data_IF_180933750990
#
_entry.id   IF_180933750990
#
_cell.length_a   1.000
_cell.length_b   1.000
_cell.length_c   1.000
_cell.angle_alpha   90.00
_cell.angle_beta   90.00
_cell.angle_gamma   90.00
#
_symmetry.space_group_name_H-M   'P 1'
#
loop_
_entity.id
_entity.type
_entity.pdbx_description
1 polymer ?
#
# COMPACT_ATOMS: atom_id res chain seq x y z
N UNK A 1 15.86 -4.75 -47.61
CA UNK A 1 14.21 -3.79 -46.51
C UNK A 1 15.39 -4.47 -45.15
N UNK A 2 15.96 -3.65 -44.49
CA UNK A 2 16.67 -3.63 -42.79
C UNK A 2 15.72 -3.20 -42.23
N UNK A 3 14.75 -3.43 -41.18
CA UNK A 3 13.94 -2.86 -40.12
C UNK A 3 14.64 -2.71 -38.94
N UNK A 4 14.27 -1.35 -38.94
CA UNK A 4 15.39 -0.68 -37.77
C UNK A 4 15.19 -1.16 -36.71
N UNK A 5 16.57 -1.55 -36.23
CA UNK A 5 16.08 -1.74 -34.68
C UNK A 5 16.24 -0.91 -33.80
N UNK A 6 16.84 0.42 -34.19
CA UNK A 6 17.04 1.53 -33.44
C UNK A 6 16.27 2.18 -32.77
N UNK A 7 16.07 2.04 -31.63
CA UNK A 7 15.29 2.80 -30.89
C UNK A 7 14.23 2.41 -29.91
N UNK A 8 14.91 1.32 -28.93
CA UNK A 8 14.39 0.84 -27.62
C UNK A 8 14.85 1.86 -26.62
N UNK A 9 14.12 2.78 -25.84
CA UNK A 9 15.05 3.86 -25.28
C UNK A 9 15.61 3.25 -24.31
N UNK A 10 17.27 3.57 -23.73
CA UNK A 10 17.84 3.19 -23.15
C UNK A 10 17.79 2.80 -22.12
N UNK A 11 17.59 1.78 -20.88
CA UNK A 11 17.33 2.14 -19.91
C UNK A 11 18.12 3.00 -18.79
N UNK A 12 18.98 3.33 -19.03
CA UNK A 12 19.40 4.41 -18.11
C UNK A 12 18.98 5.81 -18.72
N UNK A 13 18.26 6.01 -19.83
CA UNK A 13 17.40 7.01 -19.53
C UNK A 13 16.30 7.34 -18.57
N UNK A 14 15.15 6.32 -18.68
CA UNK A 14 14.32 6.33 -18.43
C UNK A 14 13.83 5.59 -16.33
N UNK A 15 15.50 5.14 -15.88
CA UNK A 15 15.57 5.10 -14.44
C UNK A 15 15.68 6.74 -14.36
N UNK A 16 16.21 7.26 -15.11
CA UNK A 16 16.69 9.02 -14.63
C UNK A 16 15.46 9.64 -15.03
N UNK A 17 14.31 9.72 -15.76
CA UNK A 17 12.94 10.10 -15.96
C UNK A 17 12.59 9.59 -14.17
N UNK A 18 11.96 9.03 -13.57
CA UNK A 18 11.56 8.20 -12.42
C UNK A 18 12.33 9.29 -11.72
N UNK A 19 13.50 8.94 -11.76
CA UNK A 19 14.21 9.61 -10.39
C UNK A 19 14.25 11.70 -10.41
N UNK A 20 14.39 11.92 -11.59
CA UNK A 20 14.12 13.18 -11.66
C UNK A 20 12.53 13.94 -11.35
N UNK A 21 11.49 13.50 -11.56
CA UNK A 21 10.29 13.37 -11.59
C UNK A 21 10.39 13.31 -9.81
N UNK A 22 10.76 12.28 -8.96
CA UNK A 22 10.99 12.08 -7.76
C UNK A 22 11.39 12.77 -6.87
N UNK A 23 12.19 13.68 -7.54
CA UNK A 23 13.45 14.39 -7.29
C UNK A 23 12.80 16.03 -6.79
N UNK A 24 12.11 16.52 -8.11
CA UNK A 24 11.62 17.47 -8.08
C UNK A 24 10.40 17.66 -7.31
N UNK A 25 9.55 16.57 -7.53
CA UNK A 25 8.41 16.34 -6.14
C UNK A 25 8.98 16.44 -4.82
N UNK A 26 10.03 16.22 -4.47
CA UNK A 26 10.70 16.60 -3.20
C UNK A 26 11.22 17.90 -3.23
N UNK A 27 11.44 18.64 -4.08
CA UNK A 27 12.14 19.78 -3.81
C UNK A 27 10.65 20.97 -3.94
N UNK A 28 9.26 20.72 -4.42
CA UNK A 28 8.28 21.36 -4.38
C UNK A 28 7.68 21.11 -2.92
N UNK A 29 7.64 19.84 -2.40
CA UNK A 29 7.25 19.78 -0.55
C UNK A 29 8.09 20.21 0.40
N UNK A 30 9.59 20.34 -0.07
CA UNK A 30 10.45 21.61 1.21
C UNK A 30 9.82 22.51 0.90
N UNK A 31 9.37 23.44 2.48
CA UNK A 31 9.11 24.34 2.45
C UNK A 31 9.79 25.47 1.91
N UNK A 32 9.86 27.10 1.17
CA UNK A 32 11.17 27.86 0.99
C UNK A 32 11.48 28.20 2.26
N UNK A 33 13.20 28.32 2.81
CA UNK A 33 13.95 28.66 3.69
C UNK A 33 13.16 29.56 4.59
N UNK A 34 12.33 30.81 4.42
CA UNK A 34 11.73 31.31 4.93
C UNK A 34 11.07 31.22 6.31
N UNK A 35 10.42 29.99 6.39
CA UNK A 35 9.23 30.06 7.04
C UNK A 35 9.46 28.91 8.11
N UNK A 36 10.66 28.33 7.97
CA UNK A 36 10.91 27.46 9.39
C UNK A 36 12.46 27.82 10.21
N UNK A 37 12.23 27.37 11.10
CA UNK A 37 13.68 26.82 12.29
C UNK A 37 14.44 25.94 11.07
N UNK A 38 15.47 26.03 11.04
CA UNK A 38 16.65 25.55 10.07
C UNK A 38 16.81 24.00 10.63
N UNK A 39 16.62 23.30 11.60
CA UNK A 39 16.94 22.44 12.00
C UNK A 39 15.11 21.57 11.73
N UNK A 40 14.01 21.81 11.83
CA UNK A 40 13.26 21.26 11.31
C UNK A 40 12.87 21.27 9.92
N UNK A 41 13.22 21.91 8.91
CA UNK A 41 13.80 21.82 7.50
C UNK A 41 15.01 20.79 6.93
N UNK A 42 15.82 20.48 7.97
CA UNK A 42 16.76 19.56 7.87
C UNK A 42 15.98 18.31 7.93
N UNK A 43 15.27 18.17 9.26
CA UNK A 43 14.75 17.24 9.78
C UNK A 43 13.86 15.94 7.99
N UNK A 44 12.46 17.01 8.10
CA UNK A 44 11.85 17.00 7.03
C UNK A 44 12.49 16.19 5.56
N UNK A 45 13.67 17.40 4.99
CA UNK A 45 14.36 16.21 3.92
C UNK A 45 14.89 15.58 4.07
N UNK A 46 15.64 15.23 5.18
CA UNK A 46 16.31 13.53 5.37
C UNK A 46 15.24 12.73 5.27
N UNK A 47 13.87 12.63 5.62
CA UNK A 47 12.61 11.77 5.61
C UNK A 47 12.31 11.68 3.73
N UNK A 48 11.97 13.02 3.43
CA UNK A 48 11.67 12.68 1.84
C UNK A 48 12.99 11.89 1.42
N UNK A 49 14.80 12.66 1.62
CA UNK A 49 15.56 11.75 0.94
C UNK A 49 15.41 9.87 1.55
N UNK A 50 15.40 9.70 2.20
CA UNK A 50 14.59 8.41 2.53
C UNK A 50 13.55 7.59 2.14
N UNK A 51 12.82 8.43 1.83
CA UNK A 51 11.46 8.26 1.40
C UNK A 51 11.35 7.61 -0.15
N UNK A 52 12.65 8.81 -0.77
CA UNK A 52 12.82 8.93 -2.07
C UNK A 52 13.57 7.68 -2.29
N UNK A 53 14.16 7.16 -1.38
CA UNK A 53 15.40 5.70 -1.61
C UNK A 53 14.51 4.56 -1.27
N UNK A 54 13.51 5.09 -0.83
CA UNK A 54 12.34 3.67 -0.65
C UNK A 54 11.59 3.29 -1.83
N UNK A 55 11.18 4.68 -2.21
CA UNK A 55 9.99 4.06 -3.75
C UNK A 55 11.18 3.97 -4.56
N UNK A 56 12.42 4.22 -5.01
CA UNK A 56 13.38 4.15 -6.05
C UNK A 56 13.50 2.74 -5.78
N UNK A 57 13.87 2.31 -4.91
CA UNK A 57 14.10 0.83 -4.19
C UNK A 57 12.85 0.11 -4.72
N UNK A 58 11.81 0.17 -4.55
CA UNK A 58 10.48 -0.89 -4.72
C UNK A 58 10.27 -0.84 -6.07
N UNK A 59 10.63 0.78 -6.82
CA UNK A 59 10.66 0.46 -8.45
C UNK A 59 11.39 0.01 -9.06
N UNK A 60 12.79 -0.20 -8.72
CA UNK A 60 13.75 -1.56 -9.56
C UNK A 60 13.18 -2.80 -8.84
N UNK A 61 13.15 -3.27 -7.76
CA UNK A 61 12.61 -4.18 -7.31
C UNK A 61 11.75 -4.84 -8.39
N UNK A 62 10.80 -4.01 -8.56
CA UNK A 62 9.34 -4.59 -9.30
C UNK A 62 9.82 -4.39 -11.18
N UNK A 63 10.99 -4.43 -11.73
CA UNK A 63 11.22 -4.33 -13.26
C UNK A 63 11.04 -3.43 -13.89
N UNK A 64 10.86 -2.07 -13.47
CA UNK A 64 9.86 -1.07 -14.08
C UNK A 64 11.41 0.14 -14.30
N UNK A 65 11.79 -0.48 -15.89
CA UNK A 65 13.17 0.03 -16.11
C UNK A 65 12.80 1.20 -17.45
N UNK A 66 11.53 1.40 -17.40
CA UNK A 66 11.26 2.94 -18.28
C UNK A 66 9.58 3.32 -17.97
N UNK A 67 9.16 4.48 -17.85
CA UNK A 67 8.06 5.16 -18.04
C UNK A 67 7.80 5.57 -19.48
N UNK A 68 6.26 5.06 -20.14
CA UNK A 68 5.81 5.93 -21.21
C UNK A 68 5.56 7.15 -21.34
N UNK A 69 5.47 7.81 -22.00
CA UNK A 69 4.88 9.41 -21.86
C UNK A 69 2.90 9.65 -21.56
N UNK A 70 2.41 8.73 -21.60
CA UNK A 70 1.13 8.14 -20.91
C UNK A 70 1.59 7.45 -19.46
N UNK A 71 2.37 6.77 -19.03
CA UNK A 71 2.88 6.86 -17.26
C UNK A 71 2.92 7.71 -16.72
N UNK A 72 3.67 8.78 -17.34
CA UNK A 72 4.53 10.20 -16.83
C UNK A 72 3.12 11.14 -16.06
N UNK A 73 2.15 11.10 -17.18
CA UNK A 73 0.82 11.85 -16.34
C UNK A 73 0.44 11.50 -15.16
N UNK A 74 0.42 10.13 -15.26
CA UNK A 74 0.16 9.54 -13.90
C UNK A 74 0.82 9.03 -12.38
N UNK A 75 2.14 9.41 -12.92
CA UNK A 75 3.25 8.95 -11.59
C UNK A 75 3.11 10.04 -10.97
N UNK A 76 3.36 11.28 -11.41
CA UNK A 76 3.53 12.53 -11.02
C UNK A 76 2.47 12.87 -9.90
N UNK A 77 0.94 12.66 -9.94
CA UNK A 77 -0.08 12.78 -8.94
C UNK A 77 0.25 11.66 -7.57
N UNK A 78 0.92 10.47 -8.12
CA UNK A 78 1.08 9.06 -6.86
C UNK A 78 2.45 9.09 -6.18
N UNK A 79 3.28 10.26 -6.72
CA UNK A 79 5.02 10.47 -6.10
C UNK A 79 4.55 11.59 -5.44
N UNK A 80 3.16 12.58 -5.73
CA UNK A 80 3.06 13.95 -4.55
C UNK A 80 2.80 13.35 -3.59
N UNK A 81 1.35 12.52 -3.64
CA UNK A 81 0.75 11.43 -2.36
C UNK A 81 1.72 10.85 -1.88
N UNK A 82 2.82 10.08 -2.44
CA UNK A 82 3.25 9.21 -1.54
C UNK A 82 4.49 10.49 -0.70
N UNK A 83 4.89 11.17 -1.18
CA UNK A 83 5.67 12.08 -0.65
C UNK A 83 5.25 13.12 0.44
N UNK A 84 4.18 13.37 0.06
CA UNK A 84 3.40 14.20 1.18
C UNK A 84 2.83 13.07 2.50
N UNK A 85 2.93 11.69 2.43
CA UNK A 85 2.71 11.08 3.44
C UNK A 85 4.54 10.94 4.12
N UNK A 86 5.07 10.83 3.54
CA UNK A 86 6.63 10.94 3.82
C UNK A 86 6.60 12.53 4.66
N UNK A 87 6.42 13.60 4.36
CA UNK A 87 6.48 14.63 5.04
C UNK A 87 5.71 15.06 6.04
N UNK A 88 3.86 14.29 6.36
CA UNK A 88 3.71 13.76 7.05
C UNK A 88 3.89 13.32 8.41
N UNK A 89 5.21 12.12 8.14
CA UNK A 89 6.08 11.93 9.31
C UNK A 89 5.39 10.61 9.53
N UNK A 90 4.58 9.43 8.55
CA UNK A 90 3.91 8.39 7.98
C UNK A 90 5.49 7.51 7.88
N UNK A 91 4.76 6.25 8.81
CA UNK A 91 5.44 4.78 8.83
C UNK A 91 6.20 4.43 8.01
N UNK A 92 7.17 3.91 7.95
CA UNK A 92 7.97 3.34 7.15
C UNK A 92 7.35 1.87 6.57
N UNK A 93 6.92 1.78 7.34
CA UNK A 93 5.94 0.30 6.99
C UNK A 93 5.05 0.63 5.90
N UNK A 94 4.10 1.68 6.08
CA UNK A 94 3.02 2.02 5.45
C UNK A 94 3.38 2.86 4.15
N UNK A 95 4.71 3.33 3.78
CA UNK A 95 5.35 3.98 3.29
C UNK A 95 5.51 3.06 2.27
N UNK A 96 6.33 1.85 2.55
CA UNK A 96 6.78 0.31 1.95
C UNK A 96 5.34 -0.06 0.84
N UNK A 97 4.11 0.01 1.69
CA UNK A 97 2.71 -0.41 1.03
C UNK A 97 2.37 0.29 -0.13
N UNK A 98 2.67 1.71 0.04
CA UNK A 98 2.42 2.87 -1.10
C UNK A 98 3.54 2.79 -2.20
N UNK A 99 4.75 2.90 -1.72
CA UNK A 99 5.87 2.40 -2.88
C UNK A 99 5.50 1.27 -3.57
N UNK A 100 5.15 -0.07 -3.00
CA UNK A 100 4.96 -1.19 -3.55
C UNK A 100 3.84 -0.86 -5.09
N UNK A 101 2.35 -0.14 -4.18
CA UNK A 101 1.42 -0.39 -5.17
C UNK A 101 1.64 0.28 -6.23
N UNK A 102 2.59 1.97 -5.96
CA UNK A 102 2.92 2.64 -7.09
C UNK A 102 3.60 1.98 -8.27
N UNK A 103 4.45 0.86 -8.05
CA UNK A 103 5.61 0.14 -8.51
C UNK A 103 4.68 -0.83 -9.31
N UNK A 104 3.70 -1.56 -8.92
CA UNK A 104 3.19 -2.30 -9.86
C UNK A 104 1.97 -1.70 -11.00
N UNK A 105 1.32 -0.53 -10.20
CA UNK A 105 0.90 0.01 -11.34
C UNK A 105 1.36 0.42 -12.32
N UNK A 106 2.82 0.69 -12.07
CA UNK A 106 3.62 1.34 -13.07
C UNK A 106 3.79 0.09 -14.17
N UNK A 107 4.18 -1.25 -13.74
CA UNK A 107 4.17 -2.29 -14.76
C UNK A 107 3.40 -2.22 -15.24
N UNK A 108 1.82 -2.65 -14.52
CA UNK A 108 1.37 -3.53 -15.33
C UNK A 108 1.15 -2.22 -17.19
N UNK A 109 1.00 -3.25 -18.01
CA UNK A 109 1.47 -2.92 -19.34
C UNK A 109 0.03 -2.86 -20.02
N UNK A 110 -1.00 -3.07 -20.14
CA UNK A 110 -2.70 -3.42 -20.53
C UNK A 110 -3.36 -2.24 -19.96
N UNK A 111 -3.56 -1.74 -18.80
CA UNK A 111 -4.35 -1.06 -18.00
C UNK A 111 -3.95 0.58 -17.52
N UNK A 112 -4.51 1.57 -17.54
CA UNK A 112 -4.16 2.62 -17.35
C UNK A 112 -4.09 2.70 -15.78
N UNK A 113 -2.90 3.17 -15.53
CA UNK A 113 -3.18 3.28 -13.76
C UNK A 113 -3.99 4.18 -12.90
N UNK A 114 -5.10 3.71 -12.21
CA UNK A 114 -6.15 4.78 -11.43
C UNK A 114 -4.95 5.21 -10.71
N UNK A 115 -4.81 6.69 -10.29
CA UNK A 115 -4.69 7.35 -9.51
C UNK A 115 -5.30 7.58 -8.65
N UNK A 116 -6.90 7.77 -8.64
CA UNK A 116 -7.91 7.53 -7.09
C UNK A 116 -7.45 6.54 -6.43
N UNK A 117 -6.64 5.43 -6.68
CA UNK A 117 -6.37 4.07 -6.22
C UNK A 117 -5.31 4.25 -5.33
N UNK A 118 -3.98 4.95 -5.57
CA UNK A 118 -3.26 5.51 -4.36
C UNK A 118 -3.41 6.07 -3.56
N UNK A 119 -4.01 7.57 -3.76
CA UNK A 119 -5.16 8.59 -3.14
C UNK A 119 -5.56 7.45 -2.04
N UNK A 120 -6.55 6.59 -2.42
CA UNK A 120 -7.67 6.00 -1.33
C UNK A 120 -6.71 5.25 -0.43
N UNK A 121 -6.00 4.39 -1.16
CA UNK A 121 -4.78 3.35 -0.02
C UNK A 121 -4.42 4.67 0.96
N UNK A 122 -3.28 5.36 0.72
CA UNK A 122 -2.91 6.30 1.08
C UNK A 122 -3.76 6.71 2.24
N UNK A 123 -4.53 6.89 2.27
CA UNK A 123 -5.57 8.00 3.19
C UNK A 123 -5.97 6.87 4.29
N UNK A 124 -6.36 5.50 3.30
CA UNK A 124 -7.07 4.10 4.76
C UNK A 124 -5.39 3.73 4.92
N UNK A 125 -4.19 3.88 4.84
CA UNK A 125 -2.89 3.45 5.40
C UNK A 125 -2.43 4.42 6.94
N UNK A 126 -3.13 5.86 6.57
CA UNK A 126 -2.15 6.68 7.53
C UNK A 126 -2.23 6.59 8.74
N UNK A 127 -1.28 6.61 9.38
CA UNK A 127 -0.90 6.42 10.81
C UNK A 127 -1.60 4.89 11.18
N UNK A 128 -1.73 3.49 10.51
CA UNK A 128 -2.28 2.45 10.88
C UNK A 128 -0.84 2.03 11.73
N UNK A 129 -1.05 1.14 13.38
CA UNK A 129 0.18 1.18 13.65
C UNK A 129 0.45 0.05 13.08
N UNK A 130 1.49 -0.61 12.86
CA UNK A 130 2.44 -1.73 12.80
C UNK A 130 1.56 -3.11 13.04
N UNK A 131 1.34 -3.31 13.82
CA UNK A 131 0.41 -5.02 14.50
C UNK A 131 -1.04 -4.86 13.45
N UNK A 132 -1.70 -3.68 13.32
CA UNK A 132 -2.85 -3.66 12.54
C UNK A 132 -2.42 -4.28 11.13
N UNK A 133 -1.95 -3.63 10.81
CA UNK A 133 -0.96 -3.88 9.27
C UNK A 133 -0.49 -5.56 9.30
N UNK A 134 0.13 -6.23 10.30
CA UNK A 134 0.97 -7.09 10.24
C UNK A 134 -0.71 -8.45 10.31
N UNK A 135 -2.01 -7.78 10.95
CA UNK A 135 -3.08 -8.26 11.15
C UNK A 135 -3.77 -8.12 9.65
N UNK A 136 -3.77 -7.27 8.94
CA UNK A 136 -4.55 -7.31 7.73
C UNK A 136 -3.20 -7.99 6.53
N UNK A 137 -2.24 -8.32 6.92
CA UNK A 137 -1.78 -9.37 5.79
C UNK A 137 -2.13 -10.39 5.97
N UNK A 138 -2.40 -11.01 7.38
CA UNK A 138 -3.40 -12.41 7.84
C UNK A 138 -4.61 -12.45 7.64
N UNK A 139 -5.27 -11.37 7.06
CA UNK A 139 -6.83 -11.34 7.21
C UNK A 139 -6.63 -12.36 6.04
N UNK A 140 -5.71 -12.13 5.03
CA UNK A 140 -6.29 -13.24 3.80
C UNK A 140 -6.38 -14.53 4.38
N UNK A 141 -5.07 -15.21 4.68
CA UNK A 141 -5.60 -16.81 5.21
C UNK A 141 -6.75 -16.68 6.10
N UNK A 142 -6.89 -15.54 7.38
CA UNK A 142 -8.39 -16.13 7.47
C UNK A 142 -9.47 -15.86 7.14
N UNK A 143 -9.51 -15.23 6.03
CA UNK A 143 -11.09 -15.80 5.19
C UNK A 143 -10.90 -17.07 4.71
N UNK A 144 -9.59 -17.75 4.17
CA UNK A 144 -9.37 -19.05 3.23
C UNK A 144 -9.69 -19.65 4.38
N UNK A 145 -9.22 -19.67 5.83
CA UNK A 145 -9.57 -20.49 6.97
C UNK A 145 -10.75 -20.47 7.07
N UNK A 146 -11.84 -19.42 6.78
CA UNK A 146 -13.75 -19.56 7.02
C UNK A 146 -13.91 -19.80 6.09
N UNK A 147 -13.24 -19.87 4.68
CA UNK A 147 -14.03 -20.99 3.55
C UNK A 147 -14.12 -22.05 4.14
N UNK A 148 -13.23 -23.30 4.97
CA UNK A 148 -12.93 -24.18 4.57
C UNK A 148 -14.24 -24.69 6.32
N UNK A 149 -14.65 -23.77 6.70
CA UNK A 149 -15.76 -24.00 7.78
C UNK A 149 -17.40 -24.55 7.44
N UNK A 150 -17.68 -25.15 8.67
CA UNK A 150 -19.17 -25.85 8.18
C UNK A 150 -20.00 -24.10 8.05
N UNK A 151 -19.93 -23.08 9.00
CA UNK A 151 -20.50 -21.74 9.07
C UNK A 151 -20.21 -20.82 7.83
N UNK A 152 -19.49 -21.44 6.87
CA UNK A 152 -19.19 -20.98 5.07
C UNK A 152 -20.81 -21.21 4.52
N UNK A 153 -21.36 -20.53 3.75
CA UNK A 153 -22.34 -20.44 2.91
C UNK A 153 -22.08 -20.60 1.86
N UNK A 154 -20.86 -20.15 1.23
CA UNK A 154 -20.11 -20.14 -0.22
C UNK A 154 -20.64 -18.85 -0.62
N UNK A 155 -21.49 -17.94 -0.02
CA UNK A 155 -21.86 -16.95 -0.68
C UNK A 155 -21.05 -15.61 0.51
N UNK A 156 -21.22 -15.60 1.28
CA UNK A 156 -20.89 -14.48 2.16
C UNK A 156 -19.37 -14.98 3.11
N UNK A 157 -18.39 -14.95 2.66
CA UNK A 157 -16.69 -14.99 3.09
C UNK A 157 -16.45 -13.94 4.20
N UNK A 158 -17.02 -14.14 5.63
CA UNK A 158 -16.44 -13.22 6.72
C UNK A 158 -15.06 -13.87 7.26
N UNK A 159 -15.14 -12.85 8.28
CA UNK A 159 -14.10 -13.19 9.34
C UNK A 159 -14.51 -12.83 10.79
N UNK A 160 -14.35 -13.28 11.70
CA UNK A 160 -13.80 -12.73 12.66
C UNK A 160 -12.41 -13.09 13.75
N UNK A 161 -12.69 -12.77 15.04
CA UNK A 161 -11.47 -13.13 16.03
C UNK A 161 -10.97 -14.40 15.77
N UNK A 162 -11.45 -15.66 16.25
CA UNK A 162 -11.65 -16.95 15.70
C UNK A 162 -10.33 -16.97 14.59
N UNK A 163 -10.68 -16.89 13.33
CA UNK A 163 -10.57 -16.74 11.89
C UNK A 163 -8.99 -16.76 12.23
N UNK A 164 -9.05 -14.90 12.39
CA UNK A 164 -7.77 -14.09 12.37
C UNK A 164 -6.74 -15.07 13.67
N UNK A 165 -7.28 -15.33 14.51
CA UNK A 165 -6.19 -16.30 15.64
C UNK A 165 -5.79 -17.62 14.93
N UNK A 166 -6.27 -18.37 14.30
CA UNK A 166 -6.06 -19.55 13.78
C UNK A 166 -4.81 -19.11 12.76
N UNK A 167 -4.80 -18.24 11.93
CA UNK A 167 -4.10 -18.01 10.94
C UNK A 167 -2.88 -17.03 11.64
N UNK A 168 -2.54 -16.87 12.82
CA UNK A 168 -1.83 -16.14 13.59
C UNK A 168 -0.69 -17.09 14.05
N UNK A 169 -1.77 -18.47 14.43
CA UNK A 169 -1.02 -19.77 15.22
C UNK A 169 -0.52 -20.47 14.09
N UNK A 170 -1.08 -20.84 13.11
CA UNK A 170 -0.52 -21.20 11.60
C UNK A 170 1.36 -20.85 11.54
N UNK A 171 1.52 -19.74 11.84
CA UNK A 171 2.89 -19.65 12.01
C UNK A 171 3.67 -19.23 13.48
N UNK A 172 3.03 -19.93 14.14
CA UNK A 172 3.63 -20.00 15.58
C UNK A 172 3.62 -18.53 16.70
N UNK A 173 2.72 -17.60 16.20
CA UNK A 173 1.85 -16.61 16.68
C UNK A 173 0.69 -16.66 18.00
N UNK A 174 1.01 -16.68 19.05
CA UNK A 174 -0.07 -17.05 20.12
C UNK A 174 -0.77 -15.19 20.00
N UNK A 175 -1.88 -14.61 19.61
CA UNK A 175 -2.69 -13.45 19.68
C UNK A 175 -4.42 -14.10 20.35
N UNK A 176 -4.28 -12.83 21.64
CA UNK A 176 -5.26 -12.27 22.21
C UNK A 176 -6.67 -12.46 21.01
N UNK A 177 -7.72 -13.12 21.85
CA UNK A 177 -8.94 -12.83 21.12
C UNK A 177 -9.35 -11.40 20.81
N UNK A 178 -9.08 -10.42 22.54
CA UNK A 178 -9.73 -8.93 21.91
C UNK A 178 -8.48 -8.30 21.64
N UNK A 179 -7.35 -8.79 21.36
CA UNK A 179 -6.53 -7.57 20.12
C UNK A 179 -7.03 -7.75 18.77
N UNK A 180 -7.31 -9.36 18.09
CA UNK A 180 -7.78 -9.42 17.41
C UNK A 180 -9.01 -8.56 16.69
N UNK A 181 -10.00 -8.56 18.02
CA UNK A 181 -10.72 -7.81 17.71
C UNK A 181 -10.63 -6.33 17.27
N UNK A 182 -9.81 -5.69 18.37
CA UNK A 182 -9.40 -4.34 18.79
C UNK A 182 -8.72 -4.07 17.01
N UNK A 183 -8.27 -5.03 16.28
CA UNK A 183 -7.27 -4.78 14.54
C UNK A 183 -8.18 -4.90 13.96
N UNK A 184 -9.84 -5.55 13.85
CA UNK A 184 -10.02 -5.89 12.89
C UNK A 184 -11.30 -4.84 12.95
N UNK A 185 -11.60 -4.32 14.31
CA UNK A 185 -12.12 -3.11 14.13
C UNK A 185 -11.55 -1.88 13.59
N UNK A 186 -10.57 -1.18 13.99
CA UNK A 186 -9.55 -0.39 12.99
C UNK A 186 -9.83 -0.58 11.79
N UNK A 187 -9.53 -1.73 11.75
CA UNK A 187 -9.40 -2.14 9.52
C UNK A 187 -10.74 -1.78 8.98
N UNK A 188 -11.86 -2.18 10.11
CA UNK A 188 -12.99 -1.73 9.73
C UNK A 188 -13.68 -0.45 9.92
N UNK A 189 -13.35 0.39 10.63
CA UNK A 189 -13.73 1.98 11.03
C UNK A 189 -12.73 2.23 10.01
N UNK A 190 -11.32 2.37 9.12
CA UNK A 190 -10.91 2.71 8.12
C UNK A 190 -11.65 2.22 6.91
N UNK A 191 -12.60 1.84 7.00
CA UNK A 191 -13.17 1.00 5.30
C UNK A 191 -12.27 0.03 4.67
N UNK A 192 -11.35 -0.50 5.31
CA UNK A 192 -10.38 -1.56 4.93
C UNK A 192 -11.12 -3.00 4.62
N UNK A 193 -11.78 -3.15 5.80
CA UNK A 193 -12.67 -4.30 5.99
C UNK A 193 -14.03 -3.75 5.83
N UNK A 194 -15.12 -4.15 5.80
CA UNK A 194 -16.72 -3.80 5.78
C UNK A 194 -17.38 -4.72 7.30
N UNK A 195 -17.77 -3.75 7.82
CA UNK A 195 -17.80 -4.71 9.30
C UNK A 195 -20.00 -5.13 9.12
N UNK A 196 -20.44 -6.21 9.21
CA UNK A 196 -21.52 -6.43 9.88
C UNK A 196 -22.00 -6.72 10.95
N UNK A 197 -23.33 -7.08 11.84
CA UNK A 197 -23.55 -7.64 12.97
C UNK A 197 -23.68 -8.88 12.65
N UNK A 198 -22.98 -9.73 13.57
CA UNK A 198 -23.09 -11.59 13.88
C UNK A 198 -24.01 -11.67 14.74
N UNK A 199 -25.58 -11.94 13.85
CA UNK A 199 -26.91 -12.21 14.65
C UNK A 199 -26.51 -13.48 15.11
N UNK A 200 -25.59 -13.99 15.54
CA UNK A 200 -25.52 -15.43 16.55
C UNK A 200 -24.74 -15.11 17.70
N UNK A 201 -24.46 -13.88 18.14
CA UNK A 201 -23.79 -13.76 19.02
C UNK A 201 -23.49 -11.97 19.29
N UNK A 202 -24.07 -11.97 21.21
CA UNK A 202 -24.32 -10.80 21.28
C UNK A 202 -23.07 -9.76 21.35
N UNK A 203 -23.00 -8.96 20.43
CA UNK A 203 -21.87 -7.91 20.39
C UNK A 203 -20.74 -8.45 19.20
N UNK A 204 -20.71 -9.73 18.65
CA UNK A 204 -20.16 -9.72 17.65
C UNK A 204 -20.11 -9.54 16.37
N UNK A 205 -19.49 -9.01 15.85
CA UNK A 205 -19.12 -8.02 14.39
C UNK A 205 -18.41 -9.23 13.23
N UNK A 206 -18.93 -9.25 12.19
CA UNK A 206 -18.08 -10.06 11.38
C UNK A 206 -17.40 -8.74 10.26
N UNK A 207 -16.53 -9.34 9.76
CA UNK A 207 -15.50 -8.32 8.96
C UNK A 207 -15.49 -9.22 7.20
N UNK A 208 -15.85 -8.12 6.19
CA UNK A 208 -15.75 -8.89 4.54
C UNK A 208 -14.55 -7.85 3.85
N UNK A 209 -13.70 -8.47 3.07
CA UNK A 209 -13.19 -8.25 1.81
C UNK A 209 -14.09 -7.04 1.13
N UNK A 210 -13.53 -5.47 1.69
CA UNK A 210 -13.96 -3.97 0.79
C UNK A 210 -13.10 -4.22 -0.27
N UNK A 211 -13.43 -3.47 -1.28
CA UNK A 211 -12.83 -3.18 -2.46
C UNK A 211 -11.25 -3.11 -2.59
N UNK A 212 -12.08 -1.91 -1.58
CA UNK A 212 -10.08 -1.46 -0.82
C UNK A 212 -9.24 -2.30 -0.61
N UNK A 213 -9.84 -3.10 0.46
CA UNK A 213 -8.79 -4.65 0.99
C UNK A 213 -8.46 -5.23 -0.75
N UNK A 214 -9.15 -5.39 -1.31
CA UNK A 214 -8.52 -6.30 -2.44
C UNK A 214 -7.58 -5.26 -3.20
N UNK A 215 -7.68 -3.77 -3.47
CA UNK A 215 -6.60 -3.22 -3.74
C UNK A 215 -5.15 -3.05 -3.41
N UNK A 216 -6.07 -3.48 -2.00
CA UNK A 216 -4.14 -3.16 -0.86
C UNK A 216 -3.49 -4.42 -0.74
N UNK A 217 -4.65 -5.67 -1.20
CA UNK A 217 -3.81 -6.92 -0.95
C UNK A 217 -3.58 -7.21 -2.31
N UNK A 218 -4.06 -7.01 -3.55
CA UNK A 218 -3.80 -7.17 -5.26
C UNK A 218 -2.26 -6.82 -4.86
N UNK A 219 -2.28 -5.50 -4.48
CA UNK A 219 -1.09 -4.48 -5.21
C UNK A 219 0.20 -5.36 -4.50
N UNK A 220 -0.25 -6.03 -3.33
CA UNK A 220 1.22 -6.54 -2.33
C UNK A 220 1.30 -7.95 -2.99
N UNK A 221 0.54 -8.74 -3.71
CA UNK A 221 0.91 -9.65 -3.96
C UNK A 221 1.45 -9.45 -5.50
N UNK A 222 1.04 -8.95 -6.15
CA UNK A 222 2.01 -8.92 -7.25
C UNK A 222 3.05 -8.78 -7.70
N UNK A 223 4.08 -8.25 -6.37
CA UNK A 223 4.70 -7.89 -6.18
C UNK A 223 5.59 -8.91 -5.25
N UNK A 224 5.39 -10.12 -5.29
CA UNK A 224 6.19 -11.31 -4.50
C UNK A 224 6.05 -11.37 -2.96
N UNK A 225 5.33 -10.75 -2.49
CA UNK A 225 4.96 -10.28 -0.86
C UNK A 225 3.81 -11.27 -0.15
#
# INVERSE_FOLDING_TARGET
METRLTELPQPSKSARDIYEISAAVVTTLVPPLAAFKAGADVLIRKRLEAGQALLMEEIRSSGVDALSNEKWDYYLPSAYRFFEQVRLGEYEHNLSVLAKLIAGDLRATDTLPDIGKIGRAASKLEMLPKEVLIALSRCERAFEIYETTDECDGYWICIDAPELIASFAEVGVDVKAIQCQEWLHELGCRGILTSSDRPSQIGGTFYYRSSVYREIIQGAKDLGV
#
